data_IF_721509123835
#
_entry.id   IF_721509123835
#
_cell.length_a   1.000
_cell.length_b   1.000
_cell.length_c   1.000
_cell.angle_alpha   90.00
_cell.angle_beta   90.00
_cell.angle_gamma   90.00
#
_symmetry.space_group_name_H-M   'P 1'
#
loop_
_entity.id
_entity.type
_entity.pdbx_description
1 polymer ?
#
# COMPACT_ATOMS: atom_id res chain seq x y z
N UNK A 1 5.01 20.51 -3.36
CA UNK A 1 4.38 20.14 -4.37
C UNK A 1 5.74 19.47 -5.52
N UNK A 2 6.96 19.75 -4.51
CA UNK A 2 7.87 18.97 -5.79
C UNK A 2 7.95 17.72 -6.01
N UNK A 3 8.07 16.87 -4.54
CA UNK A 3 7.71 15.43 -4.81
C UNK A 3 7.01 14.80 -5.32
N UNK A 4 5.75 15.97 -5.30
CA UNK A 4 4.44 14.58 -6.52
C UNK A 4 4.79 15.18 -7.32
N UNK A 5 5.52 16.18 -8.13
CA UNK A 5 6.08 16.45 -9.26
C UNK A 5 7.18 15.79 -9.87
N UNK A 6 7.54 15.30 -9.34
CA UNK A 6 9.19 14.08 -9.59
C UNK A 6 8.15 13.13 -9.57
N UNK A 7 7.23 12.53 -9.08
CA UNK A 7 6.38 11.52 -9.75
C UNK A 7 6.73 10.50 -7.65
N UNK A 8 6.53 10.90 -6.91
CA UNK A 8 6.20 10.33 -5.83
C UNK A 8 5.10 10.52 -5.13
N UNK A 9 4.61 9.27 -4.28
CA UNK A 9 3.56 9.35 -3.91
C UNK A 9 3.94 9.76 -2.27
N UNK A 10 2.87 10.56 -1.61
CA UNK A 10 3.08 10.92 -0.30
C UNK A 10 1.92 10.30 0.79
N UNK A 11 2.51 10.14 1.91
CA UNK A 11 1.35 10.01 3.18
C UNK A 11 1.53 11.01 4.01
N UNK A 12 0.09 11.62 3.76
CA UNK A 12 -0.21 12.20 5.46
C UNK A 12 -1.15 12.26 6.15
N UNK A 13 -0.63 11.49 7.21
CA UNK A 13 -1.80 10.91 8.17
C UNK A 13 -2.05 9.37 7.62
N UNK A 14 -3.62 9.26 7.40
CA UNK A 14 -3.61 8.26 6.74
C UNK A 14 -4.02 8.04 5.46
N UNK A 15 -3.99 9.23 4.29
CA UNK A 15 -4.31 9.64 3.16
C UNK A 15 -3.19 9.56 2.27
N UNK A 16 -3.32 8.97 1.22
CA UNK A 16 -1.96 8.59 0.34
C UNK A 16 -2.44 9.78 -0.94
N UNK A 17 -1.24 10.74 -1.62
CA UNK A 17 -1.53 10.98 -2.77
C UNK A 17 -0.48 11.08 -3.76
N UNK A 18 -0.70 11.19 -5.06
CA UNK A 18 -0.07 11.21 -6.12
C UNK A 18 -0.54 11.83 -7.42
N UNK A 19 -0.08 12.26 -8.32
CA UNK A 19 -0.66 12.91 -9.35
C UNK A 19 -0.62 11.84 -10.56
N UNK A 20 -1.95 12.39 -11.31
CA UNK A 20 -2.22 10.97 -12.19
C UNK A 20 -1.41 11.44 -13.78
N UNK A 21 -1.11 10.85 -14.65
CA UNK A 21 -0.59 10.87 -15.89
C UNK A 21 -0.76 12.15 -16.70
N UNK A 22 -1.91 12.95 -16.26
CA UNK A 22 -2.39 14.27 -16.73
C UNK A 22 -1.55 15.63 -15.33
N UNK A 23 -1.04 15.43 -14.81
CA UNK A 23 -0.35 16.06 -13.18
C UNK A 23 -2.11 16.72 -12.53
N UNK A 24 -2.68 15.95 -12.53
CA UNK A 24 -4.07 16.02 -11.67
C UNK A 24 -3.59 15.41 -9.92
N UNK A 25 -4.12 15.42 -9.04
CA UNK A 25 -3.96 15.40 -8.08
C UNK A 25 -5.08 14.14 -7.92
N UNK A 26 -4.49 13.08 -7.12
CA UNK A 26 -5.47 12.05 -6.87
C UNK A 26 -4.82 11.48 -5.47
N UNK A 27 -6.05 11.28 -4.63
CA UNK A 27 -6.24 10.58 -2.99
C UNK A 27 -6.27 9.56 -3.11
N UNK A 28 -5.68 8.76 -2.28
CA UNK A 28 -6.65 7.37 -1.30
C UNK A 28 -6.64 7.13 -0.18
N UNK A 29 -7.49 6.98 0.49
CA UNK A 29 -7.45 6.80 2.15
C UNK A 29 -7.84 5.28 1.90
N UNK A 30 -7.84 4.98 3.88
CA UNK A 30 -7.80 3.93 4.61
C UNK A 30 -9.70 3.79 4.42
N UNK A 31 -10.40 3.99 3.65
CA UNK A 31 -12.09 3.76 4.01
C UNK A 31 -12.38 3.24 2.32
N UNK A 32 -11.33 3.44 1.25
CA UNK A 32 -11.72 2.91 -0.04
C UNK A 32 -10.59 2.37 -0.69
N UNK A 33 -10.74 1.83 -2.02
CA UNK A 33 -9.99 0.90 -2.40
C UNK A 33 -9.97 1.99 -3.82
N UNK A 34 -8.60 1.87 -4.13
CA UNK A 34 -8.49 2.77 -5.39
C UNK A 34 -8.52 4.11 -5.49
N UNK A 35 -7.18 5.10 -6.61
CA UNK A 35 -7.33 5.96 -6.21
C UNK A 35 -8.19 7.25 -7.18
N UNK A 36 -8.69 7.66 -6.27
CA UNK A 36 -9.85 9.06 -6.82
C UNK A 36 -9.26 10.10 -6.92
N UNK A 37 -9.90 11.30 -7.85
CA UNK A 37 -9.57 12.30 -7.89
C UNK A 37 -9.92 13.07 -7.00
N UNK A 38 -8.71 14.05 -6.07
CA UNK A 38 -8.73 14.79 -5.32
C UNK A 38 -9.25 16.44 -5.94
N UNK A 39 -11.11 16.63 -5.11
CA UNK A 39 -11.74 17.03 -5.72
C UNK A 39 -11.95 18.31 -4.75
N UNK A 40 -11.42 17.85 -3.12
CA UNK A 40 -11.62 18.90 -2.00
C UNK A 40 -10.79 20.38 -2.20
N UNK A 41 -11.90 20.93 -1.42
CA UNK A 41 -10.53 22.19 -1.29
C UNK A 41 -9.42 21.70 -0.47
N UNK A 42 -9.20 20.88 0.13
CA UNK A 42 -7.82 20.97 1.15
C UNK A 42 -6.47 20.27 0.59
N UNK A 43 -5.80 21.55 1.19
CA UNK A 43 -4.54 21.81 0.65
C UNK A 43 -3.29 21.00 0.97
N UNK A 44 -3.09 20.10 0.23
CA UNK A 44 -2.16 18.94 0.72
C UNK A 44 -0.63 19.53 1.33
N UNK A 45 -0.19 19.58 2.37
CA UNK A 45 1.13 20.63 2.76
C UNK A 45 1.71 19.23 3.04
N UNK A 46 2.69 19.06 2.19
CA UNK A 46 4.35 18.70 2.03
C UNK A 46 4.95 18.55 3.53
N UNK A 47 4.94 19.41 4.35
CA UNK A 47 5.85 20.17 5.25
C UNK A 47 5.03 18.59 6.39
N UNK A 48 3.93 18.02 6.26
CA UNK A 48 3.38 16.67 7.18
C UNK A 48 3.46 15.78 6.35
N UNK A 49 3.83 15.68 5.22
CA UNK A 49 3.71 14.58 4.40
C UNK A 49 5.08 14.31 4.08
N UNK A 50 4.78 12.33 3.83
CA UNK A 50 6.38 11.91 3.66
C UNK A 50 6.19 11.15 2.70
N UNK A 51 7.36 10.53 1.73
CA UNK A 51 7.68 10.22 0.82
C UNK A 51 7.22 8.63 1.08
N UNK A 52 6.52 8.27 0.29
CA UNK A 52 6.07 6.61 0.92
C UNK A 52 5.62 5.70 -0.82
N UNK A 53 6.97 5.85 -1.36
CA UNK A 53 6.62 5.36 -2.67
C UNK A 53 6.98 3.84 -2.45
N UNK A 54 7.27 3.49 -1.51
CA UNK A 54 7.11 1.62 -1.55
C UNK A 54 6.26 1.25 -0.60
N UNK A 55 5.26 2.33 -0.10
CA UNK A 55 4.54 1.64 0.71
C UNK A 55 3.12 1.57 0.01
N UNK A 56 3.18 1.85 -1.50
CA UNK A 56 1.57 1.32 -2.22
C UNK A 56 2.37 0.09 -3.39
N UNK A 57 1.95 -1.00 -3.21
CA UNK A 57 2.66 -1.80 -3.74
C UNK A 57 1.02 -2.35 -4.88
N UNK A 58 1.13 -2.89 -5.63
CA UNK A 58 0.60 -3.91 -6.59
C UNK A 58 0.15 -5.34 -5.94
N UNK A 59 -0.51 -6.62 -6.22
CA UNK A 59 -0.30 -7.28 -5.53
C UNK A 59 1.01 -8.26 -6.39
N UNK A 60 0.76 -8.17 -7.63
CA UNK A 60 2.27 -8.75 -8.27
C UNK A 60 3.25 -8.02 -7.59
N UNK A 61 3.23 -6.87 -7.41
CA UNK A 61 4.63 -6.59 -6.38
C UNK A 61 4.91 -6.70 -5.32
N UNK A 62 3.78 -7.02 -4.41
CA UNK A 62 3.86 -7.91 -3.10
C UNK A 62 4.69 -9.14 -3.19
N UNK A 63 3.88 -9.97 -3.92
CA UNK A 63 4.59 -11.25 -4.23
C UNK A 63 5.98 -11.21 -4.63
N UNK A 64 6.61 -10.29 -5.41
CA UNK A 64 8.00 -10.29 -5.83
C UNK A 64 8.40 -9.98 -4.76
N UNK A 65 8.36 -9.01 -3.59
CA UNK A 65 8.37 -8.58 -2.51
C UNK A 65 8.81 -9.33 -1.15
N UNK A 66 7.92 -10.71 -1.66
CA UNK A 66 7.57 -11.83 -0.75
C UNK A 66 8.72 -12.93 -0.89
N UNK A 67 8.86 -13.09 -2.29
CA UNK A 67 9.60 -13.60 -2.69
C UNK A 67 11.05 -13.85 -2.61
N UNK A 68 11.49 -12.89 -2.39
CA UNK A 68 12.61 -11.85 -1.72
C UNK A 68 12.79 -11.89 -0.18
N UNK A 69 11.91 -12.04 0.16
CA UNK A 69 12.12 -12.41 1.62
C UNK A 69 11.31 -11.30 2.79
N UNK A 70 10.68 -10.57 1.93
CA UNK A 70 9.88 -9.36 2.66
C UNK A 70 8.55 -9.95 3.37
N UNK A 71 8.43 -8.84 4.51
CA UNK A 71 7.04 -9.16 4.94
C UNK A 71 5.71 -8.18 4.17
N UNK A 72 4.71 -8.59 3.69
CA UNK A 72 3.61 -7.20 3.27
C UNK A 72 2.75 -7.21 4.18
N UNK A 73 1.39 -6.51 3.77
CA UNK A 73 0.50 -6.28 4.56
C UNK A 73 -0.24 -5.38 3.64
N UNK A 74 -1.91 -5.79 3.48
CA UNK A 74 -2.41 -4.62 3.02
C UNK A 74 -2.24 -3.50 3.38
N UNK A 75 -2.53 -2.37 2.67
CA UNK A 75 -2.26 -0.82 2.92
C UNK A 75 -2.97 -0.37 4.24
N UNK A 76 -3.92 -1.31 4.20
CA UNK A 76 -4.78 -0.71 5.49
C UNK A 76 -5.25 -1.32 6.27
N UNK A 77 -4.40 -2.42 6.81
CA UNK A 77 -4.44 -3.11 8.18
C UNK A 77 -3.15 -3.27 7.83
N UNK A 78 -3.11 -3.29 9.51
CA UNK A 78 -1.27 -4.02 10.01
C UNK A 78 -1.59 -5.36 10.26
N UNK A 79 -2.54 -6.03 10.69
CA UNK A 79 -2.40 -7.40 10.40
C UNK A 79 -3.65 -7.80 9.81
N UNK A 80 -3.67 -9.36 9.19
CA UNK A 80 -2.25 -10.26 9.14
C UNK A 80 -1.40 -9.64 8.59
N UNK A 81 0.39 -10.10 8.29
CA UNK A 81 1.36 -9.79 7.83
C UNK A 81 1.62 -10.74 7.00
N UNK A 82 2.11 -10.72 5.67
CA UNK A 82 2.54 -12.22 4.73
C UNK A 82 3.68 -12.14 4.29
N UNK A 83 4.06 -13.52 4.31
CA UNK A 83 5.65 -13.81 4.24
C UNK A 83 5.49 -14.94 2.97
N UNK A 84 6.60 -15.39 2.23
CA UNK A 84 6.33 -16.65 1.60
C UNK A 84 8.35 -17.76 2.06
N UNK A 85 7.04 -19.08 3.12
CA UNK A 85 8.02 -19.70 3.93
C UNK A 85 7.66 -21.05 2.88
N UNK A 86 8.75 -21.50 2.56
CA UNK A 86 8.97 -23.47 2.04
C UNK A 86 7.97 -23.41 0.66
N UNK A 87 8.18 -22.60 0.04
CA UNK A 87 7.05 -22.15 -1.32
C UNK A 87 5.96 -21.58 -1.37
N UNK A 88 5.01 -21.53 0.36
CA UNK A 88 3.92 -21.59 0.30
C UNK A 88 3.91 -19.79 1.01
N UNK A 89 2.67 -18.88 0.72
CA UNK A 89 2.54 -17.95 1.23
C UNK A 89 1.54 -18.28 2.71
N UNK A 90 2.56 -17.83 3.41
CA UNK A 90 1.73 -17.49 5.18
C UNK A 90 1.33 -16.43 5.54
N UNK A 91 0.16 -16.33 6.31
CA UNK A 91 -0.64 -15.51 6.87
C UNK A 91 0.14 -15.53 8.34
N UNK A 92 0.46 -14.41 9.14
CA UNK A 92 1.00 -14.23 10.07
C UNK A 92 -0.31 -13.21 10.87
N UNK A 93 -0.63 -13.58 12.20
CA UNK A 93 -1.66 -12.62 13.23
C UNK A 93 -0.55 -12.37 14.09
N UNK A 94 -0.84 -11.22 14.39
CA UNK A 94 -0.13 -9.76 15.76
C UNK A 94 -0.05 -10.87 16.89
N UNK A 95 -0.73 -12.16 17.22
CA UNK A 95 -1.11 -12.94 18.01
C UNK A 95 0.09 -14.42 17.96
N UNK A 96 0.69 -14.25 17.17
CA UNK A 96 1.69 -15.22 16.71
C UNK A 96 0.65 -16.55 15.74
N UNK A 97 -0.31 -16.50 15.82
CA UNK A 97 -0.61 -17.47 14.69
C UNK A 97 -0.59 -16.91 13.27
N UNK A 98 -0.45 -18.47 12.96
CA UNK A 98 0.01 -18.39 11.91
C UNK A 98 -0.18 -19.71 10.59
N UNK A 99 -0.91 -19.08 9.58
CA UNK A 99 -1.90 -20.62 8.53
C UNK A 99 -1.27 -19.88 6.94
N UNK A 100 -1.23 -21.37 6.24
CA UNK A 100 -0.88 -21.19 4.98
C UNK A 100 -1.90 -20.48 3.99
N UNK A 101 -2.32 -19.99 3.42
CA UNK A 101 -2.77 -19.11 2.55
C UNK A 101 -3.09 -19.89 1.17
N UNK A 102 -4.29 -20.57 1.13
CA UNK A 102 -4.60 -21.17 0.21
C UNK A 102 -5.39 -21.05 -0.98
N UNK A 103 -5.84 -20.00 -1.28
CA UNK A 103 -6.34 -18.90 -2.15
C UNK A 103 -6.35 -17.73 -1.90
N UNK A 104 -6.46 -16.63 -3.27
CA UNK A 104 -6.29 -15.17 -2.77
C UNK A 104 -7.69 -14.37 -3.44
N UNK A 105 -8.09 -13.91 -2.21
CA UNK A 105 -9.89 -13.18 -2.89
C UNK A 105 -9.15 -12.06 -3.78
N UNK A 106 -10.30 -11.84 -4.68
CA UNK A 106 -10.04 -10.86 -5.49
C UNK A 106 -10.36 -9.39 -4.80
N UNK A 107 -10.50 -9.30 -3.53
CA UNK A 107 -9.68 -8.05 -2.90
C UNK A 107 -8.69 -7.90 -2.26
N UNK A 108 -7.95 -8.85 -1.72
CA UNK A 108 -6.28 -9.59 -1.86
C UNK A 108 -5.53 -8.87 -3.24
N UNK A 109 -5.96 -9.03 -4.70
CA UNK A 109 -5.65 -9.20 -5.78
C UNK A 109 -5.50 -7.89 -6.49
N UNK A 110 -6.71 -6.82 -5.88
CA UNK A 110 -6.94 -5.34 -6.25
C UNK A 110 -6.98 -4.43 -4.95
N UNK A 111 -6.25 -5.14 -4.26
CA UNK A 111 -5.67 -4.00 -2.80
C UNK A 111 -4.72 -3.65 -2.89
N UNK A 112 -4.08 -2.36 -2.32
CA UNK A 112 -2.74 -2.09 -2.43
C UNK A 112 -2.33 -2.92 -1.13
N UNK A 113 -1.06 -2.64 -1.10
CA UNK A 113 -0.16 -3.52 -0.42
C UNK A 113 1.43 -2.57 -0.02
N UNK A 114 1.73 -3.05 1.18
CA UNK A 114 2.95 -2.36 1.33
C UNK A 114 4.19 -3.42 1.96
N UNK A 115 5.35 -2.84 2.04
CA UNK A 115 6.42 -3.74 2.76
C UNK A 115 6.27 -3.30 3.93
N UNK A 116 6.43 -4.45 5.03
CA UNK A 116 6.80 -4.19 6.68
C UNK A 116 7.58 -4.31 6.71
N UNK A 117 8.32 -2.91 7.68
CA UNK A 117 9.38 -2.62 8.07
C UNK A 117 9.75 -3.35 9.38
#
# INVERSE_FOLDING_TARGET
>A
MEALLAGHVLKAGSTLYRLDNNGNLEHMNNTRVGWEANRGTSVLSEEYACIADDYVLTFSQAIAMMAEGKMVASLYRDDPVYTIEGGEVMETYGDGTCDPVLYFTPDMMFSPWRVVV
#
